data_IF_827590817570
#
_entry.id   IF_827590817570
#
_cell.length_a   1.000
_cell.length_b   1.000
_cell.length_c   1.000
_cell.angle_alpha   90.00
_cell.angle_beta   90.00
_cell.angle_gamma   90.00
#
_symmetry.space_group_name_H-M   'P 1'
#
loop_
_entity.id
_entity.type
_entity.pdbx_description
1 polymer ?
#
# COMPACT_ATOMS: atom_id res chain seq x y z
N UNK A 1 -5.82 -1.76 27.83
CA UNK A 1 -6.54 -1.49 26.82
C UNK A 1 -6.60 -2.63 25.49
N UNK A 2 -7.81 -2.74 25.75
CA UNK A 2 -8.50 -4.15 24.52
C UNK A 2 -7.88 -3.06 23.21
N UNK A 3 -8.02 -3.60 22.21
CA UNK A 3 -8.02 -2.78 20.72
C UNK A 3 -10.00 -2.71 20.96
N UNK A 4 -11.04 -2.99 20.93
CA UNK A 4 -12.15 -2.91 21.34
C UNK A 4 -12.54 -1.26 21.72
N UNK A 5 -12.02 -0.68 22.93
CA UNK A 5 -11.49 0.74 23.23
C UNK A 5 -11.44 1.57 21.91
N UNK A 6 -10.51 1.37 21.01
CA UNK A 6 -10.13 2.21 20.09
C UNK A 6 -11.41 2.79 19.02
N UNK A 7 -12.16 3.83 19.27
CA UNK A 7 -13.15 4.36 18.10
C UNK A 7 -12.26 5.09 17.05
N UNK A 8 -12.79 4.62 16.12
CA UNK A 8 -12.20 5.32 14.51
C UNK A 8 -12.73 6.37 14.58
N UNK A 9 -11.97 7.73 14.13
CA UNK A 9 -12.73 8.79 14.28
C UNK A 9 -13.03 8.85 13.01
N UNK A 10 -14.15 9.62 12.41
CA UNK A 10 -15.08 10.42 11.66
C UNK A 10 -14.21 10.84 10.76
N UNK A 11 -13.62 10.59 9.50
CA UNK A 11 -12.76 10.90 8.60
C UNK A 11 -14.13 11.82 7.38
N UNK A 12 -13.43 12.92 7.35
CA UNK A 12 -14.00 14.19 6.25
C UNK A 12 -12.46 14.17 4.84
N UNK A 13 -13.28 13.84 3.92
CA UNK A 13 -12.04 14.60 2.58
C UNK A 13 -12.01 15.51 2.32
N UNK A 14 -10.94 16.44 1.96
CA UNK A 14 -10.40 17.59 1.24
C UNK A 14 -11.10 18.55 0.74
N UNK A 15 -11.38 19.67 1.14
CA UNK A 15 -11.90 20.61 -0.23
C UNK A 15 -13.44 19.95 -0.39
N UNK A 16 -14.30 19.51 0.71
CA UNK A 16 -15.66 18.81 0.28
C UNK A 16 -15.92 17.87 -0.81
N UNK A 17 -15.05 16.84 -1.17
CA UNK A 17 -14.86 15.86 -2.20
C UNK A 17 -16.03 15.11 -1.35
N UNK A 18 -16.17 13.87 -2.36
CA UNK A 18 -17.73 13.15 -2.29
C UNK A 18 -17.29 11.87 -2.60
N UNK A 19 -15.89 11.64 -3.12
CA UNK A 19 -15.31 10.99 -3.30
C UNK A 19 -13.56 10.65 -3.34
N UNK A 20 -13.18 9.36 -3.34
CA UNK A 20 -11.25 9.18 -3.25
C UNK A 20 -11.18 7.75 -4.19
N UNK A 21 -10.07 8.22 -4.72
CA UNK A 21 -9.38 7.18 -5.60
C UNK A 21 -7.76 6.74 -4.46
N UNK A 22 -8.39 5.27 -3.71
CA UNK A 22 -7.53 5.05 -2.76
C UNK A 22 -6.35 4.53 -3.35
N UNK A 23 -4.98 4.27 -3.65
CA UNK A 23 -3.79 3.70 -4.11
C UNK A 23 -3.59 2.67 -3.31
N UNK A 24 -3.84 1.51 -3.53
CA UNK A 24 -3.05 -0.20 -2.52
C UNK A 24 -2.45 -0.37 -2.86
N UNK A 25 -1.32 -1.34 -1.89
CA UNK A 25 -0.54 -1.93 -2.69
C UNK A 25 -0.28 -3.53 -1.91
N UNK A 26 -1.30 -3.72 -0.92
CA UNK A 26 -1.47 -5.08 -0.21
C UNK A 26 -2.87 -5.25 0.56
N UNK A 27 -3.28 -6.10 0.82
CA UNK A 27 -4.68 -6.22 1.78
C UNK A 27 -3.92 -5.96 3.38
N UNK A 28 -3.04 -6.15 3.76
CA UNK A 28 -2.74 -5.99 5.51
C UNK A 28 -2.53 -4.49 5.81
N UNK A 29 -1.83 -3.29 4.48
CA UNK A 29 -2.10 -2.11 4.67
C UNK A 29 -2.88 -1.47 4.51
N UNK A 30 -4.01 -2.50 3.21
CA UNK A 30 -5.25 -1.28 3.08
C UNK A 30 -6.43 -1.86 3.91
N UNK A 31 -6.42 -2.75 4.82
CA UNK A 31 -7.69 -2.96 5.38
C UNK A 31 -8.61 -2.25 6.49
N UNK A 32 -7.30 -1.81 7.48
CA UNK A 32 -7.77 -0.61 8.46
C UNK A 32 -8.05 0.63 7.51
N UNK A 33 -7.61 0.66 6.43
CA UNK A 33 -7.71 2.30 6.01
C UNK A 33 -8.91 2.41 4.85
N UNK A 34 -9.57 0.92 4.31
CA UNK A 34 -11.09 0.21 3.86
C UNK A 34 -12.01 0.50 5.06
N UNK A 35 -11.77 -0.12 5.86
CA UNK A 35 -12.56 -0.03 7.32
C UNK A 35 -13.10 1.40 7.49
N UNK A 36 -11.90 2.03 8.34
CA UNK A 36 -11.93 3.54 8.60
C UNK A 36 -12.82 4.57 7.33
N UNK A 37 -12.84 3.97 6.15
CA UNK A 37 -13.45 4.94 4.95
C UNK A 37 -14.87 4.48 5.03
N UNK A 38 -14.96 3.26 5.32
CA UNK A 38 -16.57 2.87 5.31
C UNK A 38 -16.88 3.14 6.60
N UNK A 39 -15.90 3.15 7.46
CA UNK A 39 -17.22 4.09 8.58
C UNK A 39 -17.40 5.35 9.15
N UNK A 40 -16.99 5.65 8.33
CA UNK A 40 -16.74 7.57 7.81
C UNK A 40 -17.79 7.58 6.81
N UNK A 41 -18.36 6.58 6.07
CA UNK A 41 -19.26 6.77 4.62
C UNK A 41 -18.69 7.49 3.67
N UNK A 42 -17.59 7.64 3.77
CA UNK A 42 -16.84 8.30 2.18
C UNK A 42 -16.82 7.12 1.22
N UNK A 43 -17.11 7.61 -0.05
CA UNK A 43 -17.31 6.67 -1.36
C UNK A 43 -15.60 6.47 -1.50
N UNK A 44 -15.14 5.61 -2.01
CA UNK A 44 -14.00 5.31 -2.56
C UNK A 44 -14.04 4.32 -3.15
N UNK A 45 -12.80 4.03 -4.43
CA UNK A 45 -12.54 3.14 -5.47
C UNK A 45 -10.72 3.00 -5.00
N UNK A 46 -10.75 1.46 -5.05
CA UNK A 46 -9.09 1.10 -4.95
C UNK A 46 -8.65 1.03 -6.05
N UNK A 47 -7.33 1.55 -6.34
CA UNK A 47 -6.31 1.54 -7.73
C UNK A 47 -5.43 0.71 -7.27
N UNK A 48 -5.43 -0.52 -7.70
CA UNK A 48 -3.96 -1.50 -7.73
C UNK A 48 -2.77 -1.08 -8.99
N UNK A 49 -1.88 -0.20 -8.72
CA UNK A 49 -1.00 0.02 -9.50
C UNK A 49 0.95 -0.55 -8.98
N UNK A 50 0.80 -1.36 -8.96
CA UNK A 50 2.37 -2.03 -8.06
C UNK A 50 3.30 -2.85 -8.95
N UNK A 51 3.69 -1.87 -10.32
CA UNK A 51 4.68 -2.65 -11.12
C UNK A 51 6.30 -3.24 -10.07
N UNK A 52 6.23 -2.78 -9.11
CA UNK A 52 7.64 -2.68 -8.29
C UNK A 52 7.53 -4.38 -7.58
N UNK A 53 6.18 -4.66 -7.25
CA UNK A 53 6.14 -6.22 -6.71
C UNK A 53 6.62 -7.07 -7.67
N UNK A 54 7.80 -8.26 -7.21
CA UNK A 54 8.66 -9.03 -7.91
C UNK A 54 8.32 -10.42 -6.84
N UNK A 55 8.70 -11.12 -7.50
CA UNK A 55 8.47 -11.87 -8.65
C UNK A 55 7.08 -11.92 -8.95
N UNK A 56 6.35 -12.13 -9.99
CA UNK A 56 4.71 -11.86 -10.61
C UNK A 56 4.00 -12.74 -9.34
N UNK A 57 4.56 -13.98 -8.99
CA UNK A 57 3.75 -15.32 -7.99
C UNK A 57 3.65 -14.07 -6.55
N UNK A 58 4.27 -13.00 -6.32
CA UNK A 58 4.16 -11.70 -4.85
C UNK A 58 3.34 -10.95 -5.23
N UNK A 59 3.65 -10.48 -6.64
CA UNK A 59 2.44 -9.79 -7.25
C UNK A 59 1.30 -10.58 -7.03
N UNK A 60 0.58 -11.32 -7.78
CA UNK A 60 -0.35 -11.86 -7.69
C UNK A 60 -0.84 -12.23 -6.34
N UNK A 61 -0.54 -12.81 -5.78
CA UNK A 61 -0.98 -13.34 -4.44
C UNK A 61 -1.20 -11.52 -3.53
N UNK A 62 -0.76 -10.76 -3.77
CA UNK A 62 -1.03 -9.23 -2.89
C UNK A 62 -2.34 -8.84 -4.20
N UNK A 63 -1.93 -8.71 -5.31
CA UNK A 63 -3.64 -8.87 -5.88
C UNK A 63 -4.71 -9.50 -5.72
N UNK A 64 -4.45 -10.63 -5.63
CA UNK A 64 -5.84 -11.46 -5.56
C UNK A 64 -6.74 -11.27 -4.30
N UNK A 65 -5.72 -10.95 -2.68
CA UNK A 65 -6.22 -10.79 -1.75
C UNK A 65 -6.69 -9.60 -1.27
N UNK A 66 -6.04 -8.57 -2.22
CA UNK A 66 -6.92 -7.01 -2.22
C UNK A 66 -8.58 -7.13 -2.92
N UNK A 67 -8.27 -8.18 -3.90
CA UNK A 67 -9.69 -7.94 -4.92
C UNK A 67 -10.71 -8.58 -3.50
N UNK A 68 -10.46 -9.35 -3.34
CA UNK A 68 -11.51 -10.46 -2.00
C UNK A 68 -11.69 -9.65 -0.94
N UNK A 69 -10.79 -8.80 -0.57
CA UNK A 69 -10.87 -8.03 0.41
C UNK A 69 -12.20 -6.97 0.06
N UNK A 70 -11.65 -6.51 -1.36
CA UNK A 70 -12.62 -5.36 -1.97
C UNK A 70 -14.19 -5.61 -2.42
N UNK A 71 -14.11 -7.25 -2.83
CA UNK A 71 -15.69 -7.59 -2.90
C UNK A 71 -16.22 -8.11 -1.77
N UNK A 72 -15.39 -8.74 -0.65
CA UNK A 72 -16.19 -8.67 0.47
C UNK A 72 -16.63 -7.12 1.17
N UNK A 73 -15.99 -6.28 0.66
CA UNK A 73 -17.21 -4.68 1.59
C UNK A 73 -17.18 -4.01 0.52
N UNK A 74 -18.09 -4.28 -0.95
CA UNK A 74 -18.62 -3.91 -1.99
C UNK A 74 -17.77 -2.60 -2.66
N UNK A 75 -16.59 -2.66 -2.17
CA UNK A 75 -15.40 -2.06 -2.79
C UNK A 75 -15.02 -1.43 -4.31
N UNK A 76 -15.66 -1.08 -5.14
CA UNK A 76 -14.77 -0.81 -6.49
C UNK A 76 -13.20 -1.23 -6.64
N UNK A 77 -12.82 -1.88 -7.49
CA UNK A 77 -11.31 -2.22 -7.65
C UNK A 77 -10.97 -2.51 -8.94
N UNK A 78 -9.83 -0.97 -9.19
CA UNK A 78 -9.51 -1.15 -10.68
C UNK A 78 -8.27 -1.41 -10.77
N UNK A 79 -7.85 -2.89 -11.84
CA UNK A 79 -6.84 -3.67 -11.53
C UNK A 79 -5.80 -3.04 -12.61
N UNK A 80 -5.03 -1.68 -12.10
CA UNK A 80 -4.58 -1.26 -13.16
C UNK A 80 -3.09 -2.25 -14.03
N UNK A 81 -2.01 -1.92 -15.05
CA UNK A 81 -1.11 -2.16 -15.18
C UNK A 81 0.07 -3.00 -14.25
N UNK A 82 0.49 -4.01 -14.87
CA UNK A 82 1.70 -4.67 -14.48
C UNK A 82 2.85 -4.24 -14.88
N UNK A 83 3.51 -2.80 -15.25
CA UNK A 83 3.91 -2.68 -15.92
C UNK A 83 5.46 -2.60 -15.57
N UNK A 84 6.11 -3.77 -15.37
CA UNK A 84 7.14 -4.00 -14.46
C UNK A 84 8.24 -3.52 -15.73
N UNK A 85 8.51 -3.64 -16.77
CA UNK A 85 9.93 -3.22 -17.68
C UNK A 85 9.73 -1.80 -17.58
N UNK A 86 8.96 -0.96 -17.58
CA UNK A 86 9.46 0.16 -17.18
C UNK A 86 9.99 1.11 -15.99
N UNK A 87 9.27 0.44 -14.65
CA UNK A 87 9.64 0.04 -13.23
C UNK A 87 11.16 -0.43 -13.46
N UNK A 88 11.97 -1.04 -14.10
CA UNK A 88 13.15 -1.65 -14.03
C UNK A 88 14.01 -0.31 -14.85
N UNK A 89 13.48 0.10 -16.08
CA UNK A 89 13.93 0.92 -16.74
C UNK A 89 14.70 1.81 -15.69
N UNK A 90 13.51 2.61 -15.12
CA UNK A 90 13.59 3.79 -13.89
C UNK A 90 14.36 3.31 -13.26
N UNK A 91 14.60 2.33 -12.24
CA UNK A 91 15.36 1.83 -11.61
C UNK A 91 17.14 1.59 -11.69
N UNK A 92 17.12 1.60 -13.24
CA UNK A 92 18.59 1.52 -13.25
C UNK A 92 19.51 2.14 -12.77
N UNK A 93 20.82 2.14 -12.40
CA UNK A 93 21.49 2.27 -11.67
C UNK A 93 21.22 3.01 -10.34
N UNK A 94 20.45 2.44 -9.78
CA UNK A 94 19.59 2.27 -8.63
C UNK A 94 19.57 1.36 -7.39
N UNK A 95 19.98 -0.07 -8.50
CA UNK A 95 19.73 -1.44 -7.83
C UNK A 95 20.63 -1.44 -5.97
N UNK A 96 21.64 -0.91 -6.33
CA UNK A 96 22.25 -0.58 -5.20
C UNK A 96 21.88 -0.24 -3.44
N UNK A 97 20.61 1.15 -4.03
CA UNK A 97 20.24 2.10 -3.10
C UNK A 97 19.42 1.37 -1.99
N UNK A 98 19.83 1.70 -0.38
CA UNK A 98 19.14 1.30 0.49
C UNK A 98 17.69 1.43 0.26
N UNK A 99 16.80 0.18 1.23
CA UNK A 99 15.73 0.83 1.52
C UNK A 99 15.23 2.56 2.33
N UNK A 100 14.20 3.25 1.43
CA UNK A 100 13.41 4.47 1.85
C UNK A 100 15.04 5.57 0.99
N UNK A 101 15.59 4.61 -0.07
CA UNK A 101 16.69 6.01 -0.45
C UNK A 101 16.01 6.33 -1.88
N UNK A 102 16.88 6.59 -2.63
CA UNK A 102 16.59 7.66 -4.16
C UNK A 102 15.90 6.67 -4.90
N UNK A 103 15.56 4.67 -4.99
CA UNK A 103 15.11 3.83 -6.18
C UNK A 103 13.47 4.14 -5.03
N UNK A 104 13.17 4.17 -3.77
CA UNK A 104 12.05 4.03 -2.99
C UNK A 104 11.07 5.16 -3.47
N UNK A 105 11.70 6.19 -3.58
CA UNK A 105 11.42 7.69 -4.13
C UNK A 105 10.47 7.46 -5.64
N UNK A 106 11.80 7.41 -6.63
CA UNK A 106 11.22 6.99 -7.88
C UNK A 106 9.49 6.27 -7.98
N UNK A 107 10.22 4.85 -7.03
CA UNK A 107 9.09 4.32 -7.42
C UNK A 107 7.54 4.31 -6.74
N UNK A 108 7.85 5.36 -5.48
CA UNK A 108 6.09 6.24 -5.30
C UNK A 108 6.26 7.20 -6.48
N UNK A 109 6.87 7.59 -6.24
CA UNK A 109 6.90 8.54 -8.33
C UNK A 109 5.81 8.17 -8.91
N UNK A 110 6.55 6.82 -9.95
CA UNK A 110 5.73 6.20 -10.66
C UNK A 110 3.96 5.77 -10.32
N UNK A 111 4.00 5.55 -9.24
CA UNK A 111 3.12 4.95 -8.52
C UNK A 111 1.65 6.26 -8.38
N UNK A 112 1.94 7.06 -7.75
CA UNK A 112 1.36 7.99 -7.66
C UNK A 112 1.03 9.26 -8.95
N UNK A 113 2.32 9.31 -9.73
CA UNK A 113 2.01 9.96 -10.97
C UNK A 113 0.79 9.06 -11.74
N UNK A 114 0.76 7.73 -11.86
CA UNK A 114 -0.31 6.45 -12.40
C UNK A 114 -1.50 6.69 -11.64
N UNK A 115 -1.87 7.23 -10.74
CA UNK A 115 -3.12 7.16 -9.73
C UNK A 115 -3.55 8.52 -9.97
N UNK A 116 -2.62 9.55 -10.11
CA UNK A 116 -2.82 10.66 -10.19
C UNK A 116 -3.61 11.27 -11.64
N UNK A 117 -2.57 10.70 -13.20
CA UNK A 117 -3.23 10.18 -14.06
C UNK A 117 -4.81 9.87 -14.38
N UNK A 118 -4.86 8.36 -13.41
CA UNK A 118 -5.92 7.60 -13.46
C UNK A 118 -7.61 8.54 -12.60
N UNK A 119 -7.09 9.32 -11.52
CA UNK A 119 -7.83 10.26 -10.89
C UNK A 119 -8.38 11.03 -11.90
N UNK A 120 -7.39 11.93 -12.75
CA UNK A 120 -8.02 12.95 -13.35
C UNK A 120 -8.53 12.46 -14.38
N UNK A 121 -8.44 11.60 -15.51
CA UNK A 121 -8.92 11.16 -16.43
C UNK A 121 -10.63 10.14 -16.14
N UNK A 122 -10.72 10.06 -14.73
CA UNK A 122 -12.27 9.73 -14.24
C UNK A 122 -13.26 10.28 -13.32
N UNK A 123 -12.25 11.68 -13.14
CA UNK A 123 -13.31 12.66 -12.29
C UNK A 123 -12.70 12.32 -10.66
N UNK A 124 -12.09 12.12 -10.44
CA UNK A 124 -11.51 12.00 -9.05
C UNK A 124 -10.82 13.59 -8.74
N UNK A 125 -11.48 13.98 -7.48
CA UNK A 125 -10.33 15.34 -7.43
C UNK A 125 -9.68 14.89 -6.10
N UNK A 126 -9.76 13.92 -5.42
CA UNK A 126 -8.91 13.27 -4.10
C UNK A 126 -8.67 12.03 -4.35
N UNK A 127 -6.68 11.66 -4.16
CA UNK A 127 -6.27 10.51 -3.81
C UNK A 127 -5.16 10.43 -2.47
N UNK A 128 -5.41 8.87 -2.07
CA UNK A 128 -4.29 8.71 -1.16
C UNK A 128 -3.98 7.60 -1.17
N UNK A 129 -3.44 7.16 -0.24
CA UNK A 129 -2.84 5.89 -0.45
C UNK A 129 -2.46 4.94 1.05
N UNK A 130 -2.88 3.50 1.19
CA UNK A 130 -2.33 2.32 2.23
C UNK A 130 -1.38 2.68 2.10
N UNK A 131 0.02 3.36 1.74
CA UNK A 131 1.29 2.75 1.91
C UNK A 131 1.57 3.95 3.55
N UNK A 132 1.39 4.84 3.59
CA UNK A 132 0.93 5.40 5.07
C UNK A 132 0.82 4.98 6.26
N UNK A 133 0.41 3.74 6.03
CA UNK A 133 0.20 3.04 7.40
C UNK A 133 0.91 1.85 7.74
N UNK A 134 1.94 1.77 6.51
CA UNK A 134 3.27 1.19 6.96
C UNK A 134 4.07 1.44 8.07
N UNK A 135 4.88 1.07 9.03
CA UNK A 135 5.96 1.78 9.76
C UNK A 135 7.01 1.24 9.16
N UNK A 136 7.28 0.28 8.01
CA UNK A 136 8.20 0.08 7.56
C UNK A 136 8.41 1.04 6.28
N UNK A 137 7.67 2.25 5.82
CA UNK A 137 7.73 3.15 5.05
C UNK A 137 8.09 4.61 5.65
N UNK A 138 9.10 5.56 5.23
CA UNK A 138 9.06 6.59 5.34
C UNK A 138 8.11 7.40 4.94
N UNK A 139 6.61 8.21 5.74
CA UNK A 139 5.55 8.48 5.32
C UNK A 139 5.97 10.07 5.14
N UNK A 140 6.87 10.98 5.25
CA UNK A 140 7.21 12.11 4.91
C UNK A 140 7.52 12.00 3.25
N UNK A 141 8.36 10.97 2.66
CA UNK A 141 8.95 10.69 1.82
C UNK A 141 7.38 10.11 1.14
N UNK A 142 6.61 9.30 1.37
CA UNK A 142 5.31 9.16 0.50
C UNK A 142 4.31 10.19 0.43
N UNK A 143 3.97 11.03 1.27
CA UNK A 143 3.43 11.79 1.39
C UNK A 143 4.20 13.27 0.03
N UNK A 144 5.44 13.42 0.26
CA UNK A 144 5.91 14.32 -0.77
C UNK A 144 6.41 13.88 -2.24
N UNK A 145 6.07 12.28 -2.17
CA UNK A 145 5.76 11.44 -3.56
C UNK A 145 4.21 11.74 -4.30
N UNK A 146 3.49 11.61 -3.22
CA UNK A 146 1.90 11.75 -3.62
C UNK A 146 1.41 13.60 -3.76
N UNK A 147 1.56 14.34 -3.07
CA UNK A 147 1.49 15.89 -3.60
C UNK A 147 2.63 16.37 -4.79
N UNK A 148 3.61 15.55 -5.43
CA UNK A 148 4.23 16.12 -6.51
C UNK A 148 3.34 15.47 -7.27
N UNK A 149 3.09 14.48 -7.51
CA UNK A 149 1.80 13.82 -8.13
C UNK A 149 0.58 14.42 -8.49
N UNK A 150 0.14 14.84 -7.67
CA UNK A 150 -1.19 16.11 -7.57
C UNK A 150 -0.76 16.98 -8.04
N UNK A 151 0.14 17.59 -8.28
CA UNK A 151 0.86 19.26 -8.36
C UNK A 151 0.62 19.74 -9.55
N UNK A 152 0.97 18.70 -10.83
CA UNK A 152 -0.09 18.35 -12.29
C UNK A 152 -1.22 18.58 -12.66
N UNK A 153 -2.23 18.25 -11.69
CA UNK A 153 -3.80 18.71 -11.83
C UNK A 153 -4.59 19.44 -10.92
N UNK A 154 -4.61 20.62 -11.45
CA UNK A 154 -5.41 21.52 -10.43
C UNK A 154 -6.49 21.16 -10.09
N UNK A 155 -6.70 21.68 -8.93
CA UNK A 155 -7.78 21.07 -8.17
C UNK A 155 -7.87 20.16 -7.35
N UNK A 156 -6.71 18.89 -8.12
CA UNK A 156 -6.50 17.74 -7.40
C UNK A 156 -5.57 17.71 -5.80
N UNK A 157 -6.01 16.75 -4.75
CA UNK A 157 -5.77 16.93 -3.54
C UNK A 157 -5.05 15.07 -3.42
N UNK A 158 -3.65 15.58 -2.80
CA UNK A 158 -3.27 13.73 -2.00
C UNK A 158 -3.40 14.19 -0.44
N UNK A 159 -4.62 13.25 -0.08
CA UNK A 159 -4.91 13.07 1.52
C UNK A 159 -3.97 12.70 1.93
N UNK A 160 -2.63 13.51 2.61
CA UNK A 160 -1.54 12.79 3.25
C UNK A 160 -2.55 12.56 4.69
N UNK A 161 -3.56 11.97 5.25
CA UNK A 161 -3.70 11.34 6.69
C UNK A 161 -3.26 10.45 6.94
N UNK A 162 -2.31 10.13 7.95
CA UNK A 162 -1.72 9.84 8.91
C UNK A 162 -2.82 8.71 9.32
N UNK A 163 -2.83 7.50 9.36
CA UNK A 163 -3.06 6.25 9.06
C UNK A 163 -2.57 5.26 10.20
N UNK A 164 -1.47 5.86 10.81
CA UNK A 164 -1.28 5.53 12.15
C UNK A 164 -1.71 5.77 13.07
N UNK A 165 -2.12 6.70 13.07
CA UNK A 165 -2.79 7.31 14.93
C UNK A 165 -4.25 6.94 15.10
N UNK A 166 -4.39 7.11 16.19
CA UNK A 166 -5.55 6.84 16.70
C UNK A 166 -5.62 5.29 16.77
N UNK A 167 -5.34 4.44 17.03
CA UNK A 167 -4.64 3.27 17.07
C UNK A 167 -5.10 2.03 15.54
N UNK A 168 -4.93 3.28 14.58
CA UNK A 168 -4.75 2.65 13.16
C UNK A 168 -3.81 1.71 12.80
N UNK A 169 -2.56 1.73 13.19
CA UNK A 169 -1.74 0.40 13.25
C UNK A 169 -1.93 -0.85 13.92
N UNK A 170 -2.86 -0.26 15.44
CA UNK A 170 -3.00 -1.85 16.07
C UNK A 170 -4.55 -2.42 15.42
N UNK A 171 -5.01 -1.55 14.62
CA UNK A 171 -6.36 -1.94 13.98
C UNK A 171 -5.42 -2.78 12.48
N UNK A 172 -4.82 -2.45 12.30
CA UNK A 172 -4.33 -2.29 11.00
C UNK A 172 -3.61 -4.78 11.20
N UNK A 173 -2.86 -4.99 12.29
CA UNK A 173 -2.71 -5.66 12.61
C UNK A 173 -3.83 -6.93 12.83
N UNK A 174 -4.91 -6.54 13.79
CA UNK A 174 -5.95 -6.70 14.08
C UNK A 174 -7.10 -7.70 12.95
N UNK A 175 -7.12 -6.33 12.09
CA UNK A 175 -7.97 -6.59 10.53
C UNK A 175 -6.75 -8.06 10.34
N UNK A 176 -5.57 -7.78 10.01
CA UNK A 176 -4.51 -8.66 9.33
C UNK A 176 -5.10 -10.07 9.89
N UNK A 177 -5.03 -10.03 11.15
CA UNK A 177 -5.25 -11.77 11.82
C UNK A 177 -6.75 -11.89 11.56
N UNK A 178 -7.66 -11.10 11.59
CA UNK A 178 -8.97 -11.73 11.47
C UNK A 178 -9.53 -12.23 10.04
N UNK A 179 -8.90 -11.27 9.36
CA UNK A 179 -8.57 -11.98 7.74
C UNK A 179 -7.45 -12.75 7.35
N UNK A 180 -6.86 -13.20 7.94
CA UNK A 180 -5.79 -14.36 7.91
C UNK A 180 -4.51 -13.56 6.31
N UNK A 181 -4.29 -12.56 6.48
CA UNK A 181 -3.80 -11.82 5.37
C UNK A 181 -2.60 -12.59 5.04
N UNK A 182 -2.15 -12.64 3.82
CA UNK A 182 -0.64 -12.95 3.65
C UNK A 182 0.02 -11.87 3.93
N UNK A 183 1.14 -12.21 4.79
CA UNK A 183 2.32 -11.49 5.95
C UNK A 183 3.28 -11.28 4.80
N UNK A 184 3.96 -10.74 4.02
CA UNK A 184 4.79 -10.05 3.19
C UNK A 184 5.92 -10.05 4.58
N UNK A 185 7.17 -10.68 3.71
CA UNK A 185 8.76 -10.40 4.61
C UNK A 185 9.26 -9.78 3.86
N UNK A 186 9.21 -8.74 3.24
CA UNK A 186 9.69 -7.37 2.31
C UNK A 186 9.00 -6.51 1.40
N UNK A 187 9.44 -5.27 0.86
CA UNK A 187 8.71 -4.12 0.34
C UNK A 187 8.03 -4.76 -0.86
N UNK A 188 8.50 -5.49 -1.63
CA UNK A 188 7.62 -6.12 -2.80
C UNK A 188 9.01 -5.72 -4.14
N UNK A 189 9.98 -5.37 -4.05
CA UNK A 189 10.76 -5.47 -5.61
C UNK A 189 12.26 -6.34 -5.08
N UNK A 190 12.68 -7.07 -6.35
CA UNK A 190 13.32 -7.52 -6.35
C UNK A 190 14.72 -7.10 -5.90
N UNK A 191 15.58 -5.98 -5.52
CA UNK A 191 16.11 -5.85 -4.82
C UNK A 191 16.05 -5.82 -3.41
N UNK A 192 14.64 -5.32 -2.54
CA UNK A 192 13.99 -5.92 -1.19
C UNK A 192 14.25 -7.22 -1.25
N UNK A 193 13.76 -7.84 -2.26
CA UNK A 193 13.97 -8.96 -1.98
C UNK A 193 15.10 -9.74 -1.69
N UNK A 194 16.08 -9.16 -2.45
CA UNK A 194 17.51 -9.64 -2.00
C UNK A 194 18.66 -9.31 -0.75
N UNK A 195 18.11 -8.36 -0.75
CA UNK A 195 18.84 -7.04 0.49
C UNK A 195 18.21 -8.21 2.22
N UNK A 196 16.63 -8.25 1.79
CA UNK A 196 16.25 -9.15 3.14
C UNK A 196 16.97 -10.60 3.00
N UNK A 197 16.79 -11.03 2.39
CA UNK A 197 17.37 -12.52 1.76
C UNK A 197 18.85 -12.45 1.95
N UNK A 198 19.80 -12.01 2.27
CA UNK A 198 21.24 -11.49 2.04
C UNK A 198 21.47 -11.28 3.66
N UNK A 199 20.42 -10.91 4.29
CA UNK A 199 20.24 -10.10 6.20
C UNK A 199 19.77 -11.70 5.98
N UNK A 200 19.05 -12.36 6.37
CA UNK A 200 18.61 -13.52 6.90
C UNK A 200 19.99 -14.67 6.63
N UNK A 201 20.47 -14.64 5.81
CA UNK A 201 21.49 -15.55 5.38
C UNK A 201 22.50 -14.84 6.92
N UNK A 202 23.10 -13.71 6.75
CA UNK A 202 23.69 -13.36 7.78
C UNK A 202 23.75 -13.68 8.97
N UNK A 203 21.91 -13.78 9.48
CA UNK A 203 21.62 -14.17 10.61
C UNK A 203 21.35 -15.75 10.78
N UNK A 204 21.74 -16.62 10.38
CA UNK A 204 21.23 -18.27 10.02
C UNK A 204 20.28 -18.58 9.18
N UNK A 205 19.15 -17.39 8.99
CA UNK A 205 18.15 -18.22 8.76
C UNK A 205 17.52 -18.29 7.14
N UNK A 206 16.33 -19.28 7.25
CA UNK A 206 15.92 -19.40 6.07
C UNK A 206 15.63 -18.61 4.97
N UNK A 207 15.59 -18.44 3.53
CA UNK A 207 15.66 -17.55 2.90
C UNK A 207 14.21 -18.00 2.85
N UNK A 208 13.49 -16.52 2.20
CA UNK A 208 11.73 -15.87 2.24
C UNK A 208 11.04 -17.04 1.28
N UNK A 209 10.35 -17.82 1.49
CA UNK A 209 9.57 -17.84 0.62
C UNK A 209 8.08 -18.05 0.14
N UNK A 210 8.01 -17.29 -0.49
CA UNK A 210 6.88 -16.43 -1.31
C UNK A 210 5.65 -17.40 -0.97
N UNK A 211 4.59 -16.71 -0.36
CA UNK A 211 3.05 -17.47 -0.23
C UNK A 211 3.02 -18.12 0.64
N UNK A 212 3.82 -18.67 1.83
CA UNK A 212 3.58 -19.49 2.90
C UNK A 212 3.47 -18.55 4.10
N UNK A 213 3.75 -17.57 4.41
CA UNK A 213 3.08 -16.80 6.02
C UNK A 213 2.32 -15.85 5.87
N UNK A 214 1.01 -16.41 6.60
CA UNK A 214 -0.24 -15.60 7.28
C UNK A 214 -0.20 -14.90 8.76
N UNK A 215 -1.04 -13.96 8.50
CA UNK A 215 -1.29 -13.60 9.94
C UNK A 215 -2.33 -14.97 10.75
N UNK A 216 -2.10 -14.53 11.56
CA UNK A 216 -2.73 -15.65 12.40
C UNK A 216 -2.96 -16.83 12.40
N UNK A 217 -1.85 -17.85 11.73
CA UNK A 217 -1.39 -19.01 11.88
C UNK A 217 -0.37 -19.54 12.72
N UNK A 218 -0.42 -20.19 13.79
CA UNK A 218 1.02 -20.16 14.28
C UNK A 218 1.59 -21.07 13.91
N UNK A 219 2.99 -20.29 13.64
CA UNK A 219 3.91 -21.56 13.35
C UNK A 219 3.92 -22.92 13.82
N UNK A 220 3.95 -23.80 13.07
CA UNK A 220 4.19 -25.27 13.32
C UNK A 220 5.42 -25.16 13.41
N UNK A 221 6.16 -25.59 14.59
CA UNK A 221 7.45 -25.53 14.72
C UNK A 221 7.80 -27.23 14.17
#
# INVERSE_FOLDING_TARGET
>A
MTIADFKRPKLELPNGANKLLLHSCCAPCSGEVMEALQASGIDYTIFFYNPNIHPQKEYLIRKDENIRFAEQHDVPFIDADYDTDNWFERAKGMEWEPERGSRCTMCFDMRFERTALYAAENGFSVISSSLGISRWKNMQQVNECGRRAVAHYPGMVYWDYNWRKQGGSSRMIEISKREKFYQQEYCGCVYSLRDTNLHRKSQGRPLIKIGQLHYGKEEKE
#
